data_IF_014636029322
#
_entry.id   IF_014636029322
#
_cell.length_a   1.000
_cell.length_b   1.000
_cell.length_c   1.000
_cell.angle_alpha   90.00
_cell.angle_beta   90.00
_cell.angle_gamma   90.00
#
_symmetry.space_group_name_H-M   'P 1'
#
loop_
_entity.id
_entity.type
_entity.pdbx_description
1 polymer ?
#
# COMPACT_ATOMS: atom_id res chain seq x y z
N UNK A 1 -10.00 13.11 3.87
CA UNK A 1 -10.98 12.06 3.71
C UNK A 1 -10.51 10.95 3.86
N UNK A 2 -11.62 10.53 5.30
CA UNK A 2 -11.23 9.09 6.24
C UNK A 2 -10.88 7.92 5.15
N UNK A 3 -10.14 7.40 5.80
CA UNK A 3 -8.78 5.55 5.37
C UNK A 3 -10.13 4.87 4.66
N UNK A 4 -10.16 4.81 3.55
CA UNK A 4 -11.39 3.65 3.15
C UNK A 4 -11.34 2.58 2.89
N UNK A 5 -11.18 1.38 3.14
CA UNK A 5 -10.78 0.03 2.61
C UNK A 5 -11.68 -0.33 2.50
N UNK A 6 -11.90 -1.05 1.01
CA UNK A 6 -13.31 -1.16 0.39
C UNK A 6 -13.20 -2.26 -1.15
N UNK A 7 -14.38 -2.46 -1.85
CA UNK A 7 -14.06 -3.09 -2.84
C UNK A 7 -13.05 -2.76 -3.95
N UNK A 8 -12.87 -1.66 -4.43
CA UNK A 8 -11.42 -1.23 -4.86
C UNK A 8 -10.48 -0.62 -4.25
N UNK A 9 -9.88 -1.63 -3.31
CA UNK A 9 -8.60 -1.08 -2.76
C UNK A 9 -8.45 0.12 -1.30
N UNK A 10 -7.40 0.36 -0.98
CA UNK A 10 -7.07 1.16 0.06
C UNK A 10 -7.25 2.73 -0.24
N UNK A 11 -7.88 3.85 0.21
CA UNK A 11 -8.12 4.81 -0.57
C UNK A 11 -8.07 5.72 0.69
N UNK A 12 -7.50 6.94 0.56
CA UNK A 12 -7.40 8.29 1.78
C UNK A 12 -6.95 9.19 1.42
N UNK A 13 -6.63 10.70 2.38
CA UNK A 13 -5.33 11.50 1.66
C UNK A 13 -4.44 11.34 2.46
N UNK A 14 -3.31 11.64 1.77
CA UNK A 14 -1.76 11.57 2.18
C UNK A 14 -1.82 12.85 3.37
N UNK A 15 -0.95 11.61 5.10
CA UNK A 15 -0.88 12.12 6.00
C UNK A 15 -1.79 12.39 6.97
N UNK A 16 -1.97 13.24 7.83
CA UNK A 16 -2.54 12.77 8.90
C UNK A 16 -2.75 12.40 10.42
N UNK A 17 -3.71 11.69 11.31
CA UNK A 17 -3.54 10.76 11.75
C UNK A 17 -3.73 9.07 10.90
N UNK A 18 -2.88 8.43 11.34
CA UNK A 18 -3.27 6.82 11.00
C UNK A 18 -4.56 6.23 11.42
N UNK A 19 -4.82 5.95 10.87
CA UNK A 19 -6.60 4.74 10.46
C UNK A 19 -7.76 5.55 10.22
N UNK A 20 -7.22 6.96 10.40
CA UNK A 20 -8.48 7.94 9.50
C UNK A 20 -8.05 8.90 8.45
N UNK A 21 -6.51 8.64 7.71
CA UNK A 21 -6.32 8.76 6.64
C UNK A 21 -4.65 7.83 5.86
N UNK A 22 -4.61 7.82 5.03
CA UNK A 22 -3.82 7.45 4.08
C UNK A 22 -2.16 7.81 4.97
N UNK A 23 -1.38 7.24 6.02
CA UNK A 23 -0.38 7.55 6.22
C UNK A 23 0.52 7.25 5.31
N UNK A 24 1.91 7.53 5.65
CA UNK A 24 2.71 6.74 5.26
C UNK A 24 3.19 5.14 5.74
N UNK A 25 2.85 5.46 7.32
CA UNK A 25 2.88 4.02 8.04
C UNK A 25 1.72 3.20 7.45
N UNK A 26 0.40 3.53 6.99
CA UNK A 26 -0.46 2.56 6.72
C UNK A 26 -0.26 2.08 5.69
N UNK A 27 0.33 2.84 4.37
CA UNK A 27 1.31 2.48 3.47
C UNK A 27 2.29 1.18 3.51
N UNK A 28 3.13 1.40 4.47
CA UNK A 28 3.75 -0.05 4.71
C UNK A 28 3.51 -0.89 5.17
N UNK A 29 2.50 -0.67 6.10
CA UNK A 29 1.59 -2.23 6.84
C UNK A 29 0.73 -2.50 5.96
N UNK A 30 0.29 -1.78 4.84
CA UNK A 30 -0.67 -3.07 3.97
C UNK A 30 0.06 -3.28 2.95
N UNK A 31 1.21 -2.61 2.27
CA UNK A 31 2.35 -3.40 1.55
C UNK A 31 2.75 -4.71 1.99
N UNK A 32 2.97 -4.54 3.59
CA UNK A 32 4.65 -5.55 4.31
C UNK A 32 2.91 -6.88 4.46
N UNK A 33 1.90 -6.44 4.64
CA UNK A 33 0.85 -7.55 5.18
C UNK A 33 0.44 -8.54 3.51
N UNK A 34 0.35 -7.87 2.46
CA UNK A 34 0.39 -8.33 1.17
C UNK A 34 1.35 -9.20 0.89
N UNK A 35 2.47 -8.90 1.17
CA UNK A 35 3.91 -9.14 0.82
C UNK A 35 3.67 -10.82 1.85
N UNK A 36 3.79 -10.66 2.85
CA UNK A 36 3.44 -11.66 3.79
C UNK A 36 2.24 -12.86 3.23
N UNK A 37 0.95 -12.37 2.98
CA UNK A 37 0.13 -12.98 2.57
C UNK A 37 0.64 -13.50 1.00
N UNK A 38 0.97 -13.09 0.80
CA UNK A 38 1.83 -13.72 -1.20
C UNK A 38 2.70 -14.87 -1.30
N UNK A 39 3.70 -14.74 0.19
CA UNK A 39 4.76 -15.54 0.48
C UNK A 39 3.96 -17.24 0.46
N UNK A 40 3.13 -16.79 1.87
CA UNK A 40 1.91 -17.91 2.16
C UNK A 40 0.87 -18.24 1.05
N UNK A 41 0.82 -17.78 0.64
CA UNK A 41 -0.38 -18.16 -0.86
C UNK A 41 -0.11 -18.44 -1.84
N UNK A 42 1.23 -18.49 -2.42
CA UNK A 42 1.54 -18.57 -3.97
C UNK A 42 2.41 -19.95 -3.62
N UNK A 43 3.46 -20.55 -3.07
CA UNK A 43 3.68 -21.69 -2.83
C UNK A 43 4.97 -22.02 -3.82
N UNK A 44 5.53 -20.57 -4.14
CA UNK A 44 6.64 -19.99 -4.93
C UNK A 44 7.87 -19.78 -3.91
N UNK A 45 9.05 -20.18 -4.53
CA UNK A 45 10.05 -19.78 -3.66
C UNK A 45 10.51 -18.59 -4.36
N UNK A 46 10.45 -18.16 -5.61
CA UNK A 46 10.65 -16.77 -5.91
C UNK A 46 9.67 -16.45 -6.66
N UNK A 47 9.56 -14.73 -5.79
CA UNK A 47 8.30 -14.25 -5.90
C UNK A 47 8.50 -12.66 -7.14
N UNK A 48 7.96 -12.28 -7.68
CA UNK A 48 8.17 -11.19 -8.40
C UNK A 48 6.72 -10.24 -8.20
N UNK A 49 6.54 -9.33 -7.85
CA UNK A 49 5.64 -7.95 -7.66
C UNK A 49 5.93 -6.85 -8.63
N UNK A 50 5.03 -6.32 -9.68
CA UNK A 50 5.16 -5.17 -10.12
C UNK A 50 4.12 -3.97 -9.53
N UNK A 51 5.26 -3.16 -9.65
CA UNK A 51 4.18 -1.91 -8.90
C UNK A 51 4.11 -0.43 -9.65
N UNK A 52 2.90 -0.23 -10.32
CA UNK A 52 3.19 0.99 -10.69
C UNK A 52 2.22 2.19 -10.25
N UNK A 53 2.53 3.29 -10.32
CA UNK A 53 2.23 4.46 -9.77
C UNK A 53 1.14 5.83 -10.80
N UNK A 54 0.18 6.73 -10.61
CA UNK A 54 -0.03 7.77 -11.39
C UNK A 54 0.42 8.75 -11.03
N UNK A 55 0.32 9.81 -12.21
CA UNK A 55 1.11 11.24 -11.50
C UNK A 55 1.04 12.27 -10.45
N UNK A 56 0.52 11.78 -9.44
CA UNK A 56 0.01 12.18 -8.41
C UNK A 56 1.36 12.68 -7.58
N UNK A 57 1.43 14.22 -6.96
CA UNK A 57 2.80 14.65 -6.79
C UNK A 57 3.48 14.03 -5.13
N UNK A 58 2.13 13.40 -4.78
CA UNK A 58 2.21 11.80 -3.68
C UNK A 58 2.67 10.80 -4.03
N UNK A 59 2.93 10.64 -5.68
CA UNK A 59 3.09 9.40 -5.87
C UNK A 59 4.71 8.37 -6.15
N UNK A 60 5.30 9.77 -5.86
CA UNK A 60 6.75 8.96 -5.45
C UNK A 60 6.94 8.64 -3.87
N UNK A 61 6.58 9.60 -3.17
CA UNK A 61 6.33 8.77 -1.87
C UNK A 61 5.87 7.65 -1.84
N UNK A 62 4.30 7.53 -1.42
CA UNK A 62 4.10 6.57 -1.68
C UNK A 62 4.86 5.04 -2.87
N UNK A 63 5.40 4.98 -3.68
CA UNK A 63 6.31 4.30 -4.48
C UNK A 63 7.39 3.64 -3.49
N UNK A 64 8.11 4.71 -3.45
CA UNK A 64 9.15 4.74 -2.58
C UNK A 64 8.84 3.60 -0.65
N UNK A 65 7.84 3.57 -0.37
CA UNK A 65 7.55 3.33 1.01
C UNK A 65 6.96 1.92 0.51
N UNK A 66 6.16 1.62 -0.62
CA UNK A 66 5.98 -0.02 -1.03
C UNK A 66 7.24 -0.74 -1.66
N UNK A 67 8.36 0.19 -2.62
CA UNK A 67 9.21 -0.73 -2.53
C UNK A 67 9.92 -1.48 -1.53
#
# INVERSE_FOLDING_TARGET
>A
MTLIKSISGIRGTIGGKAGDNLTPLDAVKFASAYGTWLKSYSNKEKLTVVIGRDARISGPMIHNLVM
#
